data_IF_858329746205
#
_entry.id   IF_858329746205
#
_cell.length_a   1.000
_cell.length_b   1.000
_cell.length_c   1.000
_cell.angle_alpha   90.00
_cell.angle_beta   90.00
_cell.angle_gamma   90.00
#
_symmetry.space_group_name_H-M   'P 1'
#
loop_
_entity.id
_entity.type
_entity.pdbx_description
1 polymer ?
#
# COMPACT_ATOMS: atom_id res chain seq x y z
N UNK A 1 -14.46 -6.10 -22.69
CA UNK A 1 -13.68 -6.60 -23.13
C UNK A 1 -13.61 -7.96 -23.53
N UNK A 2 -13.78 -8.59 -24.46
CA UNK A 2 -13.36 -10.12 -24.92
C UNK A 2 -12.03 -10.13 -25.84
N UNK A 3 -10.56 -10.71 -24.24
CA UNK A 3 -9.75 -11.06 -25.23
C UNK A 3 -9.46 -12.67 -25.82
N UNK A 4 -10.08 -12.51 -26.84
CA UNK A 4 -10.17 -13.87 -27.99
C UNK A 4 -8.01 -14.16 -27.95
N UNK A 5 -8.43 -15.29 -27.54
CA UNK A 5 -6.92 -15.81 -27.37
C UNK A 5 -7.11 -16.97 -28.39
N UNK A 6 -6.66 -16.80 -30.10
CA UNK A 6 -6.60 -18.07 -30.86
C UNK A 6 -5.94 -19.08 -30.60
N UNK A 7 -6.85 -20.32 -30.56
CA UNK A 7 -6.83 -21.52 -30.10
C UNK A 7 -5.80 -22.01 -31.03
N UNK A 8 -5.52 -21.51 -31.83
CA UNK A 8 -4.44 -22.21 -33.06
C UNK A 8 -2.80 -22.23 -32.04
N UNK A 9 -2.81 -21.12 -31.17
CA UNK A 9 -1.52 -21.31 -30.65
C UNK A 9 -1.85 -21.65 -29.06
N UNK A 10 -2.66 -22.52 -28.62
CA UNK A 10 -3.38 -23.47 -27.62
C UNK A 10 -2.94 -25.20 -28.10
N UNK A 11 -2.15 -25.17 -29.02
CA UNK A 11 -1.82 -26.48 -29.96
C UNK A 11 -0.59 -27.06 -28.88
N UNK A 12 -1.19 -28.31 -28.12
CA UNK A 12 -0.32 -28.85 -27.22
C UNK A 12 -0.46 -28.41 -25.08
N UNK A 13 -1.51 -27.32 -24.89
CA UNK A 13 -2.23 -27.50 -24.23
C UNK A 13 -3.62 -28.31 -23.57
N UNK A 14 -3.28 -28.75 -22.47
CA UNK A 14 -4.40 -29.65 -21.98
C UNK A 14 -5.42 -28.91 -21.30
N UNK A 15 -6.65 -29.24 -21.04
CA UNK A 15 -7.88 -28.12 -20.49
C UNK A 15 -7.34 -27.33 -18.77
N UNK A 16 -6.57 -28.43 -18.13
CA UNK A 16 -6.20 -27.53 -17.06
C UNK A 16 -5.04 -26.25 -17.39
N UNK A 17 -4.07 -26.57 -18.16
CA UNK A 17 -3.50 -25.68 -18.93
C UNK A 17 -4.18 -24.18 -19.36
N UNK A 18 -5.42 -24.80 -20.09
CA UNK A 18 -6.18 -23.39 -20.65
C UNK A 18 -7.01 -22.73 -19.76
N UNK A 19 -7.37 -23.44 -18.83
CA UNK A 19 -8.40 -23.09 -16.98
C UNK A 19 -6.96 -22.07 -16.60
N UNK A 20 -5.91 -22.65 -16.57
CA UNK A 20 -4.83 -21.66 -15.69
C UNK A 20 -4.14 -20.18 -16.47
N UNK A 21 -4.45 -20.43 -17.65
CA UNK A 21 -3.87 -19.31 -18.75
C UNK A 21 -4.87 -18.24 -18.54
N UNK A 22 -6.44 -18.95 -18.58
CA UNK A 22 -7.57 -18.08 -18.66
C UNK A 22 -7.51 -17.29 -17.55
N UNK A 23 -7.05 -17.73 -16.45
CA UNK A 23 -7.34 -17.77 -14.79
C UNK A 23 -5.86 -16.29 -15.01
N UNK A 24 -4.64 -16.84 -15.20
CA UNK A 24 -3.56 -16.03 -14.85
C UNK A 24 -3.67 -14.78 -16.02
N UNK A 25 -4.23 -14.59 -17.24
CA UNK A 25 -4.63 -13.79 -17.93
C UNK A 25 -5.56 -12.62 -16.98
N UNK A 26 -6.75 -13.47 -16.59
CA UNK A 26 -7.68 -12.46 -15.89
C UNK A 26 -6.66 -11.64 -14.29
N UNK A 27 -5.91 -12.57 -13.98
CA UNK A 27 -4.82 -11.72 -12.94
C UNK A 27 -4.35 -10.71 -13.09
N UNK A 28 -3.72 -10.98 -14.39
CA UNK A 28 -2.75 -9.40 -15.30
C UNK A 28 -3.59 -9.00 -15.65
N UNK A 29 -5.09 -8.99 -16.34
CA UNK A 29 -5.94 -7.70 -16.71
C UNK A 29 -5.94 -6.76 -15.26
N UNK A 30 -6.48 -7.55 -14.51
CA UNK A 30 -7.11 -6.96 -12.83
C UNK A 30 -5.62 -6.21 -12.62
N UNK A 31 -4.38 -6.56 -12.24
CA UNK A 31 -3.54 -5.81 -11.67
C UNK A 31 -3.54 -4.49 -12.61
N UNK A 32 -3.09 -4.72 -14.06
CA UNK A 32 -3.04 -4.17 -15.04
C UNK A 32 -3.83 -2.72 -14.68
N UNK A 33 -5.12 -3.06 -14.89
CA UNK A 33 -6.24 -2.03 -14.87
C UNK A 33 -5.43 -1.03 -13.07
N UNK A 34 -5.55 -1.84 -12.65
CA UNK A 34 -5.15 -1.31 -10.93
C UNK A 34 -4.01 -0.59 -10.49
N UNK A 35 -2.93 -0.48 -11.66
CA UNK A 35 -1.34 -0.25 -11.73
C UNK A 35 -1.83 1.14 -12.82
N UNK A 36 -2.48 0.71 -13.74
CA UNK A 36 -2.96 2.01 -14.33
C UNK A 36 -3.81 3.15 -14.13
N UNK A 37 -5.08 2.45 -13.03
CA UNK A 37 -5.65 4.01 -12.60
C UNK A 37 -4.09 4.22 -11.18
N UNK A 38 -3.56 3.48 -10.49
CA UNK A 38 -2.55 3.78 -9.56
C UNK A 38 -1.62 5.56 -10.36
N UNK A 39 -1.23 4.57 -11.32
CA UNK A 39 -0.43 6.23 -12.42
C UNK A 39 -1.38 7.26 -12.47
N UNK A 40 -2.22 7.49 -12.78
CA UNK A 40 -3.34 8.37 -13.14
C UNK A 40 -3.38 8.96 -11.72
N UNK A 41 -3.94 8.70 -10.34
CA UNK A 41 -3.74 9.11 -9.12
C UNK A 41 -2.57 9.63 -9.09
N UNK A 42 -1.40 9.07 -9.45
CA UNK A 42 0.05 9.96 -9.21
C UNK A 42 0.02 11.23 -9.89
N UNK A 43 -0.47 11.00 -11.30
CA UNK A 43 -0.17 12.45 -12.04
C UNK A 43 -1.30 13.59 -11.86
N UNK A 44 -2.86 13.05 -11.22
CA UNK A 44 -3.67 13.88 -11.21
C UNK A 44 -4.07 13.81 -9.52
N UNK A 45 -3.24 14.49 -8.91
CA UNK A 45 -3.60 15.03 -7.39
C UNK A 45 -4.95 16.03 -7.09
N UNK A 46 -5.18 16.37 -8.10
CA UNK A 46 -6.57 16.82 -8.37
C UNK A 46 -7.66 16.81 -8.52
N UNK A 47 -9.07 16.43 -7.90
CA UNK A 47 -10.07 16.15 -7.90
C UNK A 47 -10.91 16.12 -9.36
N UNK A 48 -10.45 15.83 -10.61
CA UNK A 48 -10.80 15.71 -11.77
C UNK A 48 -11.03 14.02 -12.02
N UNK A 49 -12.06 14.52 -13.36
CA UNK A 49 -12.92 13.41 -13.42
C UNK A 49 -11.75 12.44 -13.92
N UNK A 50 -11.28 11.02 -13.64
CA UNK A 50 -9.87 9.75 -13.91
C UNK A 50 -10.41 9.89 -15.25
N UNK A 51 -8.91 10.13 -15.96
CA UNK A 51 -8.77 9.64 -17.29
C UNK A 51 -7.66 8.77 -17.53
N UNK A 52 -7.52 7.27 -17.72
CA UNK A 52 -6.82 6.42 -18.09
C UNK A 52 -6.25 6.90 -19.43
N UNK A 53 -4.72 7.30 -19.66
CA UNK A 53 -4.53 7.05 -21.40
C UNK A 53 -4.00 5.88 -21.64
N UNK A 54 -3.86 5.91 -23.15
CA UNK A 54 -2.96 4.55 -23.60
C UNK A 54 -1.37 4.06 -22.95
N UNK A 55 -0.97 5.66 -22.60
CA UNK A 55 0.36 5.51 -22.13
C UNK A 55 0.67 5.06 -20.69
N UNK A 56 -0.43 5.36 -19.92
CA UNK A 56 -0.75 4.82 -18.48
C UNK A 56 -0.49 3.46 -18.59
N UNK A 57 -1.41 2.95 -19.27
CA UNK A 57 -1.37 1.19 -19.90
C UNK A 57 -0.42 0.42 -19.95
N UNK A 58 0.65 1.27 -20.98
CA UNK A 58 1.68 0.88 -21.46
C UNK A 58 2.92 0.77 -20.37
N UNK A 59 2.82 2.08 -19.53
CA UNK A 59 3.59 2.25 -18.56
C UNK A 59 3.47 0.76 -17.08
N UNK A 60 2.29 1.30 -17.21
CA UNK A 60 1.65 0.11 -15.93
C UNK A 60 2.17 -1.86 -16.36
N UNK A 61 1.49 -2.06 -17.93
CA UNK A 61 1.94 -3.28 -18.29
C UNK A 61 3.76 -3.45 -18.20
N UNK A 62 4.51 -2.56 -18.24
CA UNK A 62 5.85 -2.70 -18.02
C UNK A 62 6.46 -2.57 -16.57
N UNK A 63 5.26 -1.98 -15.72
CA UNK A 63 5.66 -2.01 -14.23
C UNK A 63 5.30 -3.31 -13.94
N UNK A 64 4.16 -3.92 -14.20
CA UNK A 64 3.74 -5.41 -13.70
C UNK A 64 4.58 -6.26 -14.39
N UNK A 65 5.46 -6.42 -15.33
CA UNK A 65 6.20 -7.08 -15.97
C UNK A 65 7.66 -7.21 -15.04
N UNK A 66 8.06 -6.13 -14.74
CA UNK A 66 9.50 -6.15 -14.50
C UNK A 66 8.96 -6.10 -12.42
N UNK A 67 8.33 -6.64 -11.95
CA UNK A 67 7.69 -6.78 -10.41
C UNK A 67 7.84 -5.62 -9.73
N UNK A 68 7.39 -4.51 -10.23
CA UNK A 68 7.43 -3.09 -9.49
C UNK A 68 6.27 -2.40 -9.62
N UNK A 69 5.11 -3.17 -9.73
CA UNK A 69 4.24 -3.07 -9.05
C UNK A 69 4.07 -2.57 -8.08
N UNK A 70 4.00 -1.62 -7.32
CA UNK A 70 3.95 -1.18 -5.98
C UNK A 70 2.54 -0.98 -5.37
N UNK A 71 2.52 -2.12 -4.46
CA UNK A 71 1.35 -2.74 -3.58
C UNK A 71 0.78 -1.55 -2.72
N UNK A 72 -0.70 -1.48 -3.23
CA UNK A 72 -1.59 -0.30 -2.62
C UNK A 72 -1.32 0.04 -1.13
N UNK A 73 -0.21 0.87 -0.63
CA UNK A 73 0.00 1.15 0.53
C UNK A 73 -1.21 1.05 1.85
N UNK A 74 -1.46 0.39 2.45
CA UNK A 74 -3.23 -0.56 3.01
C UNK A 74 -3.10 0.64 4.32
N UNK A 75 -4.66 1.07 4.07
CA UNK A 75 -5.28 1.80 5.41
C UNK A 75 -4.48 1.82 6.62
N UNK A 76 -4.20 0.57 6.91
CA UNK A 76 -3.00 0.55 7.76
C UNK A 76 -2.21 1.31 7.80
N UNK A 77 -1.34 1.84 7.12
CA UNK A 77 -0.67 3.26 7.43
C UNK A 77 -1.43 4.66 7.80
N UNK A 78 -2.84 4.95 7.42
CA UNK A 78 -3.51 5.92 7.86
C UNK A 78 -3.69 5.49 9.26
N UNK A 79 -4.17 4.69 10.03
CA UNK A 79 -4.52 4.40 10.76
C UNK A 79 -3.32 4.41 12.29
N UNK A 80 -1.91 4.09 12.08
CA UNK A 80 -0.78 3.93 12.20
C UNK A 80 -0.52 5.23 12.43
N UNK A 81 -0.56 6.14 11.87
CA UNK A 81 -0.03 7.69 12.06
C UNK A 81 -1.38 8.15 12.73
N UNK A 82 -2.54 7.85 13.07
CA UNK A 82 -3.46 8.45 13.87
C UNK A 82 -2.97 8.18 15.34
N UNK A 83 -2.86 6.65 15.66
CA UNK A 83 -2.61 6.58 16.43
C UNK A 83 -0.97 6.77 16.82
N UNK A 84 0.03 7.15 16.17
CA UNK A 84 1.39 7.63 16.84
C UNK A 84 0.66 9.04 17.43
N UNK A 85 0.06 9.95 16.41
CA UNK A 85 -0.27 11.31 16.78
C UNK A 85 -1.08 11.35 18.09
N UNK A 86 -1.69 10.31 18.62
CA UNK A 86 -2.43 10.54 20.05
C UNK A 86 -1.52 9.78 20.92
N UNK A 87 -0.47 8.72 20.27
CA UNK A 87 0.68 8.61 21.42
C UNK A 87 1.43 9.35 21.72
N UNK A 88 1.98 10.50 20.98
CA UNK A 88 2.81 11.35 20.94
C UNK A 88 2.15 12.68 21.87
N UNK A 89 0.92 12.76 22.03
CA UNK A 89 -0.13 13.87 22.13
C UNK A 89 0.00 13.04 24.13
N UNK A 90 -0.36 12.05 24.25
CA UNK A 90 -0.39 11.15 25.32
C UNK A 90 0.86 11.55 26.30
N UNK A 91 1.84 11.00 25.49
CA UNK A 91 3.27 11.80 26.05
C UNK A 91 3.79 12.89 27.03
N UNK A 92 2.90 13.85 26.12
CA UNK A 92 3.07 15.88 26.25
C UNK A 92 2.10 15.58 27.36
N UNK A 93 0.35 14.96 27.57
CA UNK A 93 -0.19 15.18 28.62
C UNK A 93 0.45 14.72 30.11
N UNK A 94 1.33 13.38 29.76
CA UNK A 94 2.10 12.28 31.14
C UNK A 94 2.78 13.16 31.74
N UNK A 95 3.52 14.56 30.82
CA UNK A 95 4.62 14.78 31.68
C UNK A 95 4.56 15.38 32.62
N UNK A 96 4.95 15.23 33.96
CA UNK A 96 4.74 16.12 35.02
C UNK A 96 5.98 15.81 35.89
N UNK A 97 6.85 16.73 35.99
CA UNK A 97 8.17 17.09 36.84
C UNK A 97 7.66 16.63 37.87
N UNK A 98 6.86 16.86 38.93
CA UNK A 98 6.81 16.15 40.28
C UNK A 98 6.64 14.66 40.37
N UNK A 99 5.89 14.20 39.19
CA UNK A 99 5.75 12.78 39.42
C UNK A 99 6.74 12.19 39.03
N UNK A 100 7.74 12.92 38.15
CA UNK A 100 8.64 12.10 37.30
C UNK A 100 10.24 11.50 38.43
N UNK A 101 9.89 12.33 39.77
CA UNK A 101 11.11 12.09 40.74
C UNK A 101 10.25 10.33 41.40
N UNK A 102 9.35 9.97 41.13
CA UNK A 102 8.95 8.38 41.83
C UNK A 102 10.02 7.56 40.60
N UNK A 103 10.39 6.68 41.16
CA UNK A 103 11.22 5.79 40.33
C UNK A 103 10.37 4.78 38.99
N UNK A 104 8.88 4.83 39.64
CA UNK A 104 7.95 3.84 39.30
C UNK A 104 7.62 4.66 38.05
N UNK A 105 7.36 5.65 38.05
CA UNK A 105 6.26 6.77 37.02
C UNK A 105 7.46 7.26 36.20
N UNK A 106 8.54 7.45 36.73
CA UNK A 106 10.01 7.53 35.31
C UNK A 106 10.16 6.33 34.62
N UNK A 107 10.15 5.09 34.84
CA UNK A 107 10.27 3.95 34.34
C UNK A 107 8.97 3.74 33.05
N UNK A 108 7.76 4.21 33.67
CA UNK A 108 6.62 3.94 32.83
C UNK A 108 6.62 4.97 31.86
N UNK A 109 7.33 6.33 32.34
CA UNK A 109 7.12 7.30 31.31
C UNK A 109 8.06 6.96 30.05
N UNK A 110 9.19 6.49 30.43
CA UNK A 110 10.72 5.99 29.03
C UNK A 110 9.92 5.17 28.74
N UNK A 111 9.25 4.48 28.99
CA UNK A 111 8.95 3.19 28.28
C UNK A 111 7.78 3.66 27.14
N UNK A 112 6.42 4.57 27.65
CA UNK A 112 5.32 5.03 26.80
C UNK A 112 6.16 6.24 25.92
N UNK A 113 7.30 6.68 26.03
CA UNK A 113 8.37 7.71 25.28
C UNK A 113 8.85 6.62 24.24
N UNK A 114 9.48 5.62 24.38
CA UNK A 114 10.43 4.76 23.61
C UNK A 114 9.36 3.89 22.66
N UNK A 115 8.07 3.79 22.76
CA UNK A 115 7.00 3.05 22.34
C UNK A 115 6.54 4.28 21.31
N UNK A 116 6.12 5.72 21.93
CA UNK A 116 5.84 6.21 21.18
C UNK A 116 6.84 7.08 19.47
N UNK A 117 8.08 6.76 20.19
CA UNK A 117 9.13 7.25 19.01
C UNK A 117 9.16 5.98 18.30
N UNK A 118 8.80 4.85 18.53
CA UNK A 118 8.91 4.01 17.96
C UNK A 118 7.47 3.76 16.40
N UNK A 119 6.66 3.93 17.15
CA UNK A 119 5.52 4.20 16.34
C UNK A 119 5.34 5.26 15.47
N UNK A 120 6.27 6.38 15.57
CA UNK A 120 5.94 7.76 15.26
C UNK A 120 7.27 6.87 13.89
N UNK A 121 8.29 6.68 14.13
CA UNK A 121 9.62 6.32 12.93
C UNK A 121 8.41 5.21 12.10
N UNK A 122 8.01 4.03 12.79
CA UNK A 122 7.32 3.00 11.73
C UNK A 122 6.64 3.83 10.74
N UNK A 123 5.86 4.45 11.48
CA UNK A 123 4.96 5.33 10.44
C UNK A 123 5.43 5.96 9.68
N UNK A 124 6.37 7.04 9.74
CA UNK A 124 7.36 7.96 9.08
C UNK A 124 7.89 7.00 7.73
N UNK A 125 8.59 5.61 7.70
CA UNK A 125 9.44 5.12 6.80
C UNK A 125 8.03 3.81 6.26
N UNK A 126 6.58 3.58 6.78
CA UNK A 126 5.30 3.48 5.93
C UNK A 126 5.10 4.27 4.58
N UNK A 127 5.35 5.50 5.74
CA UNK A 127 4.93 7.02 4.51
C UNK A 127 5.70 6.41 2.85
#
# INVERSE_FOLDING_TARGET
MQIDVEDKKLVGFNDPARHALTKSIGEFIDDLVKEANRIEATHNPSSGAPQITSSMVGDAAVLIRRGLARPKRKIGAKVLRIVAAVLSMAVGFSYDAAKLQDKTYMLIFVVVVALAILAVTISTIME
#
